data_IF_857427193550
#
_entry.id   IF_857427193550
#
_cell.length_a   1.000
_cell.length_b   1.000
_cell.length_c   1.000
_cell.angle_alpha   90.00
_cell.angle_beta   90.00
_cell.angle_gamma   90.00
#
_symmetry.space_group_name_H-M   'P 1'
#
loop_
_entity.id
_entity.type
_entity.pdbx_description
1 polymer ?
#
# COMPACT_ATOMS: atom_id res chain seq x y z
N UNK A 1 3.80 11.82 -15.07
CA UNK A 1 3.61 10.62 -15.01
C UNK A 1 3.10 9.82 -16.27
N UNK A 2 3.65 8.61 -16.63
CA UNK A 2 3.75 7.92 -17.73
C UNK A 2 2.28 7.24 -17.70
N UNK A 3 1.50 7.53 -18.68
CA UNK A 3 0.09 6.68 -18.83
C UNK A 3 0.22 5.61 -19.65
N UNK A 4 -0.05 4.48 -19.64
CA UNK A 4 -0.05 2.95 -20.16
C UNK A 4 -1.79 2.74 -20.28
N UNK A 5 -1.06 1.63 -21.89
CA UNK A 5 -2.66 0.83 -22.14
C UNK A 5 -2.60 -0.34 -21.52
N UNK A 6 -3.89 -0.91 -21.63
CA UNK A 6 -4.24 -2.73 -21.28
C UNK A 6 -5.41 -2.93 -20.97
N UNK A 7 -5.64 -3.56 -20.40
CA UNK A 7 -6.73 -4.16 -20.13
C UNK A 7 -7.01 -4.69 -18.36
N UNK A 8 -8.23 -4.01 -18.39
CA UNK A 8 -9.43 -4.70 -16.85
C UNK A 8 -9.74 -5.83 -17.17
N UNK A 9 -10.30 -6.33 -15.86
CA UNK A 9 -10.99 -7.75 -15.54
C UNK A 9 -10.94 -8.01 -14.14
N UNK A 10 -12.12 -8.04 -13.74
CA UNK A 10 -12.66 -8.05 -12.37
C UNK A 10 -12.67 -9.53 -11.97
N UNK A 11 -12.67 -9.43 -10.08
CA UNK A 11 -12.87 -10.41 -9.28
C UNK A 11 -13.43 -10.07 -8.35
N UNK A 12 -14.24 -10.91 -7.76
CA UNK A 12 -14.91 -10.57 -6.46
C UNK A 12 -14.27 -10.76 -5.42
N UNK A 13 -13.32 -9.60 -4.63
CA UNK A 13 -12.48 -9.47 -3.71
C UNK A 13 -13.19 -9.53 -2.21
N UNK A 14 -12.61 -11.22 -1.31
CA UNK A 14 -13.25 -11.35 -0.18
C UNK A 14 -11.52 -11.33 0.62
N UNK A 15 -11.09 -10.23 1.51
CA UNK A 15 -10.68 -9.71 1.93
C UNK A 15 -8.54 -9.55 1.77
N UNK A 16 -8.03 -9.91 2.39
CA UNK A 16 -6.30 -9.53 2.72
C UNK A 16 -5.78 -9.95 1.23
N UNK A 17 -5.02 -9.29 0.25
CA UNK A 17 -4.22 -9.38 -0.27
C UNK A 17 -2.70 -9.57 -0.08
N UNK A 18 -1.71 -9.68 -0.92
CA UNK A 18 -0.29 -9.93 -0.23
C UNK A 18 0.27 -8.92 0.00
N UNK A 19 -0.34 -7.70 -0.19
CA UNK A 19 0.54 -6.28 0.82
C UNK A 19 -0.07 -6.74 2.09
N UNK A 20 -0.81 -7.58 2.91
CA UNK A 20 -1.42 -7.19 3.96
C UNK A 20 -2.46 -6.18 4.84
N UNK A 21 -2.91 -5.74 3.95
CA UNK A 21 -3.90 -4.60 3.86
C UNK A 21 -4.92 -4.86 4.20
N UNK A 22 -5.85 -4.17 5.02
CA UNK A 22 -7.40 -4.39 5.42
C UNK A 22 -7.97 -3.32 5.21
N UNK A 23 -9.13 -3.60 4.07
CA UNK A 23 -10.25 -3.26 2.95
C UNK A 23 -11.22 -4.12 3.01
N UNK A 24 -12.54 -3.60 2.90
CA UNK A 24 -13.87 -3.96 2.77
C UNK A 24 -14.32 -4.32 1.38
N UNK A 25 -15.17 -5.21 1.86
CA UNK A 25 -15.98 -5.87 0.43
C UNK A 25 -15.88 -4.56 -1.09
N UNK A 26 -16.46 -3.53 -0.96
CA UNK A 26 -16.48 -2.32 -1.83
C UNK A 26 -15.17 -1.43 -2.12
N UNK A 27 -14.08 -1.85 -1.87
CA UNK A 27 -12.68 -1.25 -1.69
C UNK A 27 -12.59 -1.43 -2.79
N UNK A 28 -12.34 -0.12 -3.54
CA UNK A 28 -11.70 -0.14 -4.85
C UNK A 28 -10.35 -0.82 -4.83
N UNK A 29 -9.66 -1.76 -4.55
CA UNK A 29 -8.58 -2.62 -4.90
C UNK A 29 -8.39 -3.01 -6.32
N UNK A 30 -6.61 -3.45 -6.27
CA UNK A 30 -6.27 -3.89 -7.22
C UNK A 30 -5.32 -4.85 -7.16
N UNK A 31 -5.59 -6.57 -7.63
CA UNK A 31 -4.55 -7.52 -7.58
C UNK A 31 -3.75 -7.38 -8.58
N UNK A 32 -2.82 -6.47 -8.66
CA UNK A 32 -1.74 -5.78 -9.68
C UNK A 32 -0.95 -7.13 -10.38
N UNK A 33 -0.79 -7.24 -11.64
CA UNK A 33 0.51 -7.94 -12.22
C UNK A 33 1.50 -7.63 -11.69
N UNK A 34 2.61 -8.37 -12.04
CA UNK A 34 3.93 -8.10 -11.39
C UNK A 34 4.70 -7.23 -11.60
N UNK A 35 4.32 -6.79 -13.17
CA UNK A 35 4.89 -5.25 -13.88
C UNK A 35 4.31 -4.07 -12.93
N UNK A 36 3.49 -4.30 -12.31
CA UNK A 36 3.11 -2.80 -11.72
C UNK A 36 3.22 -3.30 -10.06
N UNK A 37 2.97 -4.41 -10.36
CA UNK A 37 3.20 -5.32 -8.48
C UNK A 37 4.96 -4.56 -7.93
N UNK A 38 5.72 -4.56 -8.46
CA UNK A 38 7.48 -4.50 -8.50
C UNK A 38 7.93 -4.56 -7.33
N UNK A 39 7.85 -6.60 -6.82
CA UNK A 39 8.35 -7.07 -6.08
C UNK A 39 7.78 -6.45 -4.51
N UNK A 40 6.93 -6.28 -4.78
CA UNK A 40 6.22 -5.28 -2.75
C UNK A 40 5.95 -3.75 -3.09
N UNK A 41 7.09 -3.48 -3.96
CA UNK A 41 7.46 -1.71 -3.79
C UNK A 41 6.08 -1.27 -3.94
N UNK A 42 4.73 -1.47 -5.13
CA UNK A 42 3.99 -0.46 -5.30
C UNK A 42 2.57 -1.16 -4.10
N UNK A 43 2.55 -1.71 -3.01
CA UNK A 43 2.14 -1.80 -2.23
C UNK A 43 1.48 -0.42 -1.60
N UNK A 44 0.14 -0.02 -1.47
CA UNK A 44 -0.77 0.94 -0.86
C UNK A 44 -0.35 2.17 -2.74
N UNK A 45 0.20 1.56 -3.87
CA UNK A 45 0.11 2.77 -4.59
C UNK A 45 -1.13 2.93 -5.05
N UNK A 46 -1.91 4.00 -5.57
CA UNK A 46 -2.85 4.32 -6.34
C UNK A 46 -2.80 4.52 -7.62
N UNK A 47 -3.88 3.76 -8.44
CA UNK A 47 -3.56 4.07 -9.98
C UNK A 47 -5.06 4.90 -10.62
N UNK A 48 -5.00 5.93 -11.20
CA UNK A 48 -6.32 5.99 -12.03
C UNK A 48 -6.80 5.27 -13.16
N UNK A 49 -7.57 4.65 -13.38
CA UNK A 49 -8.39 3.52 -14.45
C UNK A 49 -9.25 4.44 -15.39
N UNK A 50 -9.23 4.52 -16.51
CA UNK A 50 -9.69 5.01 -17.50
C UNK A 50 -10.62 4.16 -18.04
N UNK A 51 -11.55 4.18 -18.76
CA UNK A 51 -12.52 2.90 -19.56
C UNK A 51 -13.40 3.66 -20.59
N UNK A 52 -14.03 3.42 -21.02
CA UNK A 52 -15.40 3.49 -22.18
C UNK A 52 -16.01 4.34 -21.15
N UNK A 53 -16.86 3.74 -19.98
CA UNK A 53 -17.66 4.11 -19.08
C UNK A 53 -17.75 5.15 -18.34
N UNK A 54 -15.97 5.46 -17.71
CA UNK A 54 -15.50 6.20 -16.26
C UNK A 54 -14.19 6.16 -16.15
N UNK A 55 -14.14 6.54 -14.83
CA UNK A 55 -13.02 7.01 -14.39
C UNK A 55 -12.51 6.61 -13.25
N UNK A 56 -11.82 5.80 -12.55
CA UNK A 56 -11.67 4.81 -10.96
C UNK A 56 -10.22 4.93 -10.69
N UNK A 57 -10.05 5.11 -9.16
CA UNK A 57 -9.37 5.33 -8.70
C UNK A 57 -9.09 3.71 -7.69
N UNK A 58 -8.28 2.97 -8.03
CA UNK A 58 -8.08 1.95 -7.28
C UNK A 58 -6.43 1.55 -6.62
N UNK A 59 -6.23 0.81 -5.24
CA UNK A 59 -5.08 0.85 -4.75
C UNK A 59 -4.79 -0.75 -4.93
N UNK A 60 -3.19 -0.48 -5.21
CA UNK A 60 -2.74 -1.89 -5.24
C UNK A 60 -2.41 -2.55 -3.62
N UNK A 61 -3.75 -3.56 -3.69
CA UNK A 61 -3.61 -4.37 -2.68
C UNK A 61 -3.03 -5.98 -2.47
N UNK A 62 -3.10 -6.31 -3.92
CA UNK A 62 -2.59 -7.68 -3.92
C UNK A 62 -1.99 -8.03 -4.88
N UNK A 63 -1.02 -8.75 -5.47
CA UNK A 63 -0.26 -9.74 -6.58
C UNK A 63 -1.24 -10.48 -7.39
N UNK A 64 -0.99 -10.34 -8.49
CA UNK A 64 -1.66 -11.59 -9.72
C UNK A 64 -0.21 -11.94 -10.25
N UNK A 65 -0.14 -13.27 -9.57
CA UNK A 65 0.89 -14.00 -10.00
C UNK A 65 1.10 -14.50 -11.68
N UNK A 66 0.15 -14.59 -12.20
CA UNK A 66 0.30 -15.27 -13.86
C UNK A 66 -0.61 -14.17 -14.21
N UNK A 67 -0.56 -12.76 -14.12
CA UNK A 67 -1.57 -12.07 -15.01
C UNK A 67 -0.31 -11.59 -16.14
N UNK A 68 -1.50 -11.13 -17.25
CA UNK A 68 -0.26 -10.71 -18.24
C UNK A 68 0.70 -9.37 -17.82
N UNK A 69 1.60 -8.77 -18.37
CA UNK A 69 2.16 -7.26 -17.68
C UNK A 69 0.74 -6.00 -17.89
N UNK A 70 0.54 -6.15 -18.89
CA UNK A 70 -1.03 -4.98 -18.93
C UNK A 70 -2.35 -5.11 -18.82
N UNK A 71 -2.53 -6.38 -18.03
CA UNK A 71 -3.74 -6.48 -16.82
C UNK A 71 -3.78 -6.44 -15.81
N UNK A 72 -5.09 -5.74 -15.67
CA UNK A 72 -5.37 -5.11 -14.04
C UNK A 72 -6.43 -5.86 -13.32
N UNK A 73 -6.25 -6.82 -12.67
CA UNK A 73 -7.54 -7.20 -11.96
C UNK A 73 -8.07 -6.47 -10.87
N UNK A 74 -9.22 -6.01 -11.09
CA UNK A 74 -9.75 -5.11 -10.36
C UNK A 74 -11.00 -5.23 -9.49
N UNK A 75 -11.29 -5.18 -8.77
CA UNK A 75 -12.59 -5.54 -7.39
C UNK A 75 -13.97 -5.14 -8.32
N UNK A 76 -14.73 -6.10 -8.28
CA UNK A 76 -16.24 -5.71 -9.28
C UNK A 76 -16.75 -4.47 -8.91
N UNK A 77 -16.76 -3.85 -8.13
CA UNK A 77 -17.54 -2.10 -7.70
C UNK A 77 -16.55 -1.43 -8.66
N UNK A 78 -15.32 -1.58 -8.78
CA UNK A 78 -14.82 -0.51 -9.23
C UNK A 78 -14.40 -0.81 -10.74
N UNK A 79 -14.63 -1.91 -11.22
CA UNK A 79 -14.55 -2.45 -12.59
C UNK A 79 -16.05 -1.52 -13.47
N UNK A 80 -17.20 -2.29 -12.70
CA UNK A 80 -18.51 -1.53 -12.77
C UNK A 80 -18.45 -0.11 -13.19
N UNK A 81 -17.61 0.70 -12.65
CA UNK A 81 -17.67 2.46 -12.97
C UNK A 81 -16.93 2.71 -13.90
N UNK A 82 -15.76 1.87 -14.97
CA UNK A 82 -15.19 1.85 -15.59
C UNK A 82 -15.62 1.42 -16.66
N UNK A 83 -16.61 0.57 -16.86
CA UNK A 83 -17.15 -0.61 -18.38
C UNK A 83 -18.36 -1.02 -18.14
N UNK A 84 -19.58 -0.54 -17.02
CA UNK A 84 -20.48 -0.78 -16.75
C UNK A 84 -20.45 -2.63 -16.66
N UNK A 85 -22.11 -3.04 -16.21
CA UNK A 85 -22.26 -4.23 -15.82
C UNK A 85 -22.15 -5.26 -16.92
N UNK A 86 -21.92 -5.23 -18.44
CA UNK A 86 -22.27 -6.23 -19.19
C UNK A 86 -20.78 -7.04 -19.77
N UNK A 87 -19.71 -5.60 -19.07
CA UNK A 87 -18.61 -6.44 -19.76
C UNK A 87 -17.91 -7.38 -18.73
N UNK A 88 -17.45 -8.46 -19.40
CA UNK A 88 -16.25 -9.06 -18.39
C UNK A 88 -15.14 -8.99 -18.70
N UNK A 89 -14.46 -7.66 -19.29
CA UNK A 89 -13.15 -7.25 -20.10
C UNK A 89 -13.55 -5.69 -20.47
N UNK A 90 -12.40 -4.93 -20.24
CA UNK A 90 -12.36 -3.54 -20.73
C UNK A 90 -11.23 -3.48 -20.66
N UNK A 91 -11.01 -2.34 -22.14
CA UNK A 91 -9.65 -1.57 -23.07
C UNK A 91 -9.77 -0.30 -21.49
N UNK A 92 -8.23 -0.35 -21.62
CA UNK A 92 -8.39 1.15 -20.34
C UNK A 92 -6.76 1.37 -20.76
N UNK A 93 -6.82 2.38 -19.88
CA UNK A 93 -5.91 3.60 -19.79
C UNK A 93 -5.75 3.58 -18.17
N UNK A 94 -4.42 3.37 -18.40
CA UNK A 94 -3.99 3.98 -16.39
C UNK A 94 -2.63 4.62 -16.41
N UNK A 95 -2.71 5.41 -14.76
CA UNK A 95 -1.29 5.92 -14.21
C UNK A 95 -1.48 6.15 -12.72
N UNK A 96 -0.25 6.37 -12.51
CA UNK A 96 0.04 6.14 -11.13
C UNK A 96 -0.50 7.31 -10.35
N UNK A 97 -1.08 7.53 -9.49
CA UNK A 97 -1.88 8.94 -8.64
C UNK A 97 -1.62 8.93 -7.50
N UNK A 98 -1.40 10.06 -6.73
CA UNK A 98 -1.62 10.22 -5.11
C UNK A 98 -2.92 9.53 -4.75
N UNK A 99 -2.86 8.73 -4.08
CA UNK A 99 -4.06 8.14 -3.17
C UNK A 99 -4.85 9.41 -2.62
N UNK A 100 -5.85 9.46 -2.86
CA UNK A 100 -7.24 9.81 -2.34
C UNK A 100 -7.40 9.92 -0.59
N UNK A 101 -6.20 9.89 0.17
CA UNK A 101 -7.08 9.25 1.79
C UNK A 101 -7.53 10.64 2.91
N UNK A 102 -7.63 10.31 3.42
CA UNK A 102 -8.36 11.30 4.89
C UNK A 102 -7.60 10.84 5.75
N UNK A 103 -6.85 12.46 6.15
CA UNK A 103 -5.54 11.57 7.72
C UNK A 103 -4.54 11.46 7.31
N UNK A 104 -4.15 11.03 8.68
CA UNK A 104 -2.49 11.18 8.40
C UNK A 104 -2.28 9.39 8.12
N UNK A 105 -0.75 9.42 8.07
CA UNK A 105 -0.38 8.07 8.50
C UNK A 105 -1.09 7.16 9.06
N UNK A 106 -0.77 5.88 9.21
CA UNK A 106 -1.09 4.81 10.27
C UNK A 106 -0.08 3.80 10.03
N UNK A 107 0.68 3.38 11.44
CA UNK A 107 1.72 3.08 11.80
C UNK A 107 1.15 1.57 12.63
N UNK A 108 0.61 0.25 12.00
CA UNK A 108 0.53 -1.01 12.18
C UNK A 108 1.50 -1.83 12.88
N UNK A 109 1.78 -1.53 13.84
CA UNK A 109 2.85 -3.18 14.80
C UNK A 109 1.95 -4.40 14.49
N UNK A 110 2.95 -5.21 13.51
CA UNK A 110 2.29 -6.69 13.25
C UNK A 110 2.23 -7.36 15.02
N UNK A 111 1.48 -7.97 15.19
CA UNK A 111 1.10 -9.25 16.43
C UNK A 111 2.55 -9.76 16.44
N UNK A 112 2.54 -10.54 17.41
CA UNK A 112 4.43 -10.88 17.65
C UNK A 112 5.15 -9.57 17.44
N UNK A 113 5.01 -8.58 17.45
CA UNK A 113 6.37 -7.36 17.45
C UNK A 113 6.95 -7.36 18.96
N UNK A 114 7.79 -7.42 19.61
CA UNK A 114 8.40 -6.86 20.40
C UNK A 114 10.20 -5.63 20.61
N UNK A 115 10.12 -5.65 21.54
CA UNK A 115 11.42 -4.49 21.87
C UNK A 115 13.08 -5.35 20.97
N UNK A 116 12.64 -6.57 20.56
CA UNK A 116 13.55 -7.72 20.25
C UNK A 116 13.48 -7.78 18.79
N UNK A 117 12.20 -7.58 18.60
CA UNK A 117 12.01 -8.34 16.94
C UNK A 117 10.70 -7.02 16.88
N UNK A 118 11.13 -6.02 15.78
CA UNK A 118 9.57 -5.47 15.51
C UNK A 118 9.37 -4.93 13.85
N UNK A 119 7.93 -5.06 13.80
CA UNK A 119 7.80 -5.30 12.39
C UNK A 119 6.36 -4.34 12.39
N UNK A 120 6.69 -3.03 11.60
CA UNK A 120 6.09 -2.26 11.12
C UNK A 120 5.17 -1.89 10.17
N UNK A 121 3.60 -1.73 9.53
CA UNK A 121 3.29 -1.71 8.34
C UNK A 121 2.71 -0.30 8.41
N UNK A 122 3.05 0.81 7.61
CA UNK A 122 2.30 2.36 6.96
C UNK A 122 1.49 1.63 6.05
N UNK A 123 0.31 2.38 6.30
CA UNK A 123 -0.91 2.47 6.25
C UNK A 123 -0.99 3.93 6.12
N UNK A 124 -2.59 3.84 5.17
CA UNK A 124 -3.64 5.44 4.81
C UNK A 124 -1.95 6.21 4.26
N UNK A 125 -1.15 6.15 3.06
CA UNK A 125 -0.18 6.91 2.51
C UNK A 125 -0.75 7.37 1.17
N UNK A 126 -0.31 8.52 0.77
CA UNK A 126 -1.01 8.97 -0.32
C UNK A 126 0.34 8.52 -1.10
N UNK A 127 1.31 8.30 -1.15
CA UNK A 127 2.31 8.04 -2.04
C UNK A 127 2.99 6.25 -1.94
N UNK A 128 3.48 5.59 -2.58
CA UNK A 128 4.27 4.06 -1.87
C UNK A 128 5.16 4.90 -0.86
N UNK A 129 5.17 4.00 0.44
CA UNK A 129 6.51 3.99 0.99
C UNK A 129 7.64 3.51 0.45
N UNK A 130 8.67 3.80 0.48
CA UNK A 130 10.14 4.09 0.25
C UNK A 130 10.74 2.78 1.06
N UNK A 131 11.11 3.58 2.00
CA UNK A 131 11.89 2.90 2.99
C UNK A 131 11.32 3.56 4.75
N UNK A 132 11.35 2.26 5.51
CA UNK A 132 11.21 2.94 7.07
C UNK A 132 12.56 3.13 7.60
N UNK A 133 12.74 4.14 8.85
CA UNK A 133 14.25 3.87 9.88
C UNK A 133 13.87 3.79 10.64
N UNK A 134 14.54 3.68 11.83
CA UNK A 134 14.33 3.93 13.17
C UNK A 134 14.95 4.71 14.11
N UNK A 135 14.68 5.36 15.19
CA UNK A 135 15.72 6.42 15.46
C UNK A 135 16.44 5.47 17.00
N UNK A 136 17.71 5.08 16.51
CA UNK A 136 18.48 4.47 17.92
C UNK A 136 19.67 5.29 18.24
N UNK A 137 19.77 5.80 19.60
CA UNK A 137 20.28 7.37 19.82
C UNK A 137 20.20 8.84 18.80
N UNK A 138 21.05 8.53 18.08
CA UNK A 138 21.10 9.87 17.71
C UNK A 138 21.52 9.46 16.02
N UNK A 139 21.49 7.95 15.88
CA UNK A 139 21.50 7.11 14.36
C UNK A 139 19.70 7.24 13.94
N UNK A 140 19.97 7.05 12.72
CA UNK A 140 18.99 6.51 12.14
C UNK A 140 19.48 4.64 11.80
N UNK A 141 18.57 3.88 12.01
CA UNK A 141 18.56 2.38 11.10
C UNK A 141 17.35 2.00 9.97
N UNK A 142 17.90 1.49 8.95
CA UNK A 142 17.08 1.18 8.12
C UNK A 142 16.12 -0.38 8.78
N UNK A 143 15.27 -0.59 8.57
CA UNK A 143 14.00 -1.06 8.36
C UNK A 143 14.09 -2.28 7.22
N UNK A 144 14.04 -3.57 7.15
CA UNK A 144 14.02 -4.58 5.88
C UNK A 144 12.60 -4.53 5.20
N UNK A 145 12.24 -4.43 4.77
CA UNK A 145 10.92 -4.56 3.80
C UNK A 145 10.33 -5.95 3.46
N UNK A 146 9.47 -6.84 3.99
CA UNK A 146 9.07 -8.18 3.83
C UNK A 146 8.17 -7.98 2.92
N UNK A 147 7.80 -9.27 2.01
CA UNK A 147 7.12 -9.98 1.12
C UNK A 147 5.40 -9.53 1.78
N UNK A 148 5.32 -9.06 2.85
CA UNK A 148 3.56 -8.86 3.35
C UNK A 148 3.49 -6.99 3.54
N UNK A 149 4.16 -6.57 2.98
CA UNK A 149 4.67 -5.36 3.30
C UNK A 149 4.69 -4.47 4.60
N UNK A 150 5.17 -5.24 5.60
CA UNK A 150 5.62 -4.68 6.50
C UNK A 150 7.47 -4.21 6.49
N UNK A 151 7.78 -3.53 7.75
CA UNK A 151 9.35 -3.17 7.57
C UNK A 151 9.61 -3.61 9.07
N UNK A 152 10.69 -4.58 9.03
CA UNK A 152 11.16 -4.79 9.98
C UNK A 152 12.63 -4.90 10.74
N UNK A 153 12.65 -4.69 11.93
CA UNK A 153 13.70 -4.62 12.23
C UNK A 153 14.41 -5.91 13.25
N UNK A 154 14.91 -6.69 12.48
CA UNK A 154 15.35 -7.94 13.29
C UNK A 154 15.45 -8.07 14.91
N UNK A 155 16.55 -7.26 15.15
CA UNK A 155 17.15 -6.90 15.92
C UNK A 155 16.12 -6.14 17.04
N UNK A 156 15.59 -5.72 16.94
CA UNK A 156 14.10 -5.11 17.35
C UNK A 156 14.51 -3.51 17.40
N UNK A 157 13.33 -2.87 18.12
CA UNK A 157 14.17 -0.65 17.90
C UNK A 157 14.62 -0.74 19.42
N UNK A 158 14.62 -1.88 20.50
CA UNK A 158 14.80 -1.48 21.89
C UNK A 158 13.81 -1.32 22.34
N UNK A 159 13.00 -0.34 22.24
CA UNK A 159 11.75 0.25 23.26
C UNK A 159 10.50 0.08 22.88
N UNK A 160 9.68 0.23 23.80
CA UNK A 160 8.57 0.27 24.06
C UNK A 160 7.80 1.90 23.43
N UNK A 161 8.77 2.60 23.41
CA UNK A 161 9.36 3.75 22.09
C UNK A 161 9.97 3.99 21.03
N UNK A 162 9.07 4.50 20.41
CA UNK A 162 10.09 4.69 19.00
C UNK A 162 9.75 5.88 17.74
N UNK A 163 10.84 6.37 17.38
CA UNK A 163 10.78 7.24 16.64
C UNK A 163 10.87 6.61 15.20
N UNK A 164 10.22 6.87 14.08
CA UNK A 164 10.31 6.36 12.45
C UNK A 164 10.84 7.47 11.89
N UNK A 165 11.35 7.40 10.59
CA UNK A 165 11.45 8.32 9.79
C UNK A 165 11.32 7.24 8.53
N UNK A 166 9.71 7.83 7.85
CA UNK A 166 9.38 6.94 6.72
C UNK A 166 9.66 7.82 5.36
N UNK A 167 10.26 7.47 4.77
CA UNK A 167 10.09 8.06 3.03
C UNK A 167 9.60 7.67 2.34
N UNK A 168 8.75 8.78 1.61
CA UNK A 168 7.85 8.16 0.54
C UNK A 168 9.01 8.17 -1.00
N UNK A 169 8.37 7.30 -1.91
CA UNK A 169 8.94 6.72 -3.42
C UNK A 169 8.95 8.61 -3.82
N UNK A 170 7.82 9.16 -3.84
CA UNK A 170 8.77 10.83 -4.45
C UNK A 170 9.92 11.69 -3.66
N UNK A 171 10.47 10.77 -2.59
CA UNK A 171 11.39 11.31 -2.06
C UNK A 171 10.64 12.18 -0.76
N UNK A 172 9.95 12.79 -0.18
CA UNK A 172 9.57 13.01 1.03
C UNK A 172 9.61 12.80 2.40
N UNK A 173 10.05 12.94 3.54
CA UNK A 173 10.14 12.20 4.64
C UNK A 173 9.21 12.62 5.19
N UNK A 174 8.74 12.16 6.60
CA UNK A 174 7.91 12.05 7.45
C UNK A 174 8.44 11.50 8.46
N UNK A 175 8.17 12.00 10.07
CA UNK A 175 8.51 11.61 10.83
C UNK A 175 7.92 11.47 12.40
N UNK A 176 7.63 10.12 12.64
CA UNK A 176 6.14 10.00 13.64
C UNK A 176 7.13 9.58 14.82
N UNK A 177 6.68 9.88 15.89
CA UNK A 177 7.07 9.09 17.56
C UNK A 177 5.85 8.42 17.85
N UNK A 178 5.85 7.11 18.46
CA UNK A 178 5.13 6.28 19.27
C UNK A 178 5.48 6.26 20.09
N UNK A 179 5.24 6.73 21.25
CA UNK A 179 5.39 6.64 22.71
C UNK A 179 5.46 5.21 23.41
N UNK A 180 3.97 4.59 23.38
CA UNK A 180 3.81 3.71 23.87
C UNK A 180 3.07 2.42 22.76
N UNK A 181 4.14 1.67 21.85
CA UNK A 181 2.96 1.26 21.16
C UNK A 181 3.04 -0.40 21.53
N UNK A 182 1.91 -1.13 21.33
CA UNK A 182 1.74 -2.76 21.69
C UNK A 182 1.78 -3.14 20.62
N UNK A 183 2.10 -4.65 20.15
CA UNK A 183 1.68 -5.49 19.04
C UNK A 183 0.46 -5.65 18.82
N UNK A 184 0.28 -5.62 17.40
CA UNK A 184 -1.27 -6.22 17.14
C UNK A 184 -1.76 -4.62 17.05
N UNK A 185 -1.55 -3.39 17.67
CA UNK A 185 -2.16 -2.69 17.49
C UNK A 185 -1.67 -1.28 16.10
N UNK A 186 -2.60 -0.41 16.00
CA UNK A 186 -2.79 0.96 14.70
C UNK A 186 -2.48 1.80 15.65
N UNK A 187 -1.53 2.82 15.24
CA UNK A 187 -1.28 4.10 15.62
C UNK A 187 -1.89 5.09 14.75
N UNK A 188 -2.35 6.15 14.70
CA UNK A 188 -2.44 7.46 13.91
C UNK A 188 -1.30 8.35 14.23
N UNK A 189 -0.80 8.24 12.72
CA UNK A 189 0.13 9.46 12.62
C UNK A 189 -0.03 11.01 12.92
N UNK A 190 0.97 11.82 12.94
CA UNK A 190 0.54 13.73 13.26
C UNK A 190 0.99 13.66 11.97
N UNK A 191 1.41 13.33 10.37
CA UNK A 191 1.25 13.87 9.42
C UNK A 191 0.77 12.97 8.02
N UNK A 192 1.03 13.85 7.09
CA UNK A 192 1.09 12.92 5.93
C UNK A 192 1.56 13.70 4.53
N UNK A 193 2.37 12.45 3.34
CA UNK A 193 2.85 13.33 2.20
C UNK A 193 2.21 14.03 1.95
N UNK A 194 3.13 15.29 1.16
CA UNK A 194 1.93 16.41 0.56
C UNK A 194 1.92 15.93 -1.38
#
# INVERSE_FOLDING_TARGET
MKTSKGEAVYYDANARGSCSLTFGHDAAVLSAPNAVYNQIQACGQCLEITGSEGTQVVMVADRCNDCPPDRLVINKPAFVKIAGTKAGKAEVTWKPVPCAVQGNLELRFKKTSSIHWTSIQVRNHRVPVKSVAFKKGDAWVEMTRSDDNYFTAAKGVGSQSVTLRITGADGQTVEETVAKWKDGETYKGTAQFK
#
